data_IF_573023987681
#
_entry.id   IF_573023987681
#
_cell.length_a   1.000
_cell.length_b   1.000
_cell.length_c   1.000
_cell.angle_alpha   90.00
_cell.angle_beta   90.00
_cell.angle_gamma   90.00
#
_symmetry.space_group_name_H-M   'P 1'
#
loop_
_entity.id
_entity.type
_entity.pdbx_description
1 polymer ?
#
# COMPACT_ATOMS: atom_id res chain seq x y z
N UNK A 1 -11.03 -7.45 -11.88
CA UNK A 1 -11.12 -6.49 -10.88
C UNK A 1 -9.26 -5.83 -10.68
N UNK A 2 -9.06 -4.52 -10.36
CA UNK A 2 -7.45 -4.11 -10.49
C UNK A 2 -6.71 -4.36 -8.72
N UNK A 3 -5.74 -4.21 -8.96
CA UNK A 3 -5.25 -4.23 -7.73
C UNK A 3 -3.92 -3.40 -7.19
N UNK A 4 -4.17 -2.25 -6.61
CA UNK A 4 -2.38 -1.30 -6.36
C UNK A 4 -1.84 -1.88 -5.20
N UNK A 5 -0.48 -2.57 -5.93
CA UNK A 5 0.18 -3.53 -4.73
C UNK A 5 1.81 -2.33 -4.63
N UNK A 6 1.92 -2.02 -3.56
CA UNK A 6 2.71 -1.01 -2.81
C UNK A 6 3.71 -1.57 -2.45
N UNK A 7 5.09 -2.09 -2.69
CA UNK A 7 6.14 -2.39 -2.09
C UNK A 7 7.05 -1.47 -1.42
N UNK A 8 7.52 -1.61 -0.26
CA UNK A 8 8.08 -0.94 0.57
C UNK A 8 9.52 -1.97 1.16
N UNK A 9 10.51 -1.14 0.45
CA UNK A 9 11.75 -2.51 0.78
C UNK A 9 12.19 -2.39 2.11
N UNK A 10 12.86 -3.75 2.71
CA UNK A 10 13.31 -3.59 3.98
C UNK A 10 15.10 -3.27 3.89
N UNK A 11 14.93 -1.86 3.77
CA UNK A 11 16.54 -1.75 3.92
C UNK A 11 16.99 -1.35 5.22
N UNK A 12 18.16 -1.35 5.82
CA UNK A 12 19.13 -0.71 6.68
C UNK A 12 18.36 0.30 7.54
N UNK A 13 17.66 -0.10 8.97
CA UNK A 13 17.71 0.66 9.54
C UNK A 13 16.38 2.09 9.67
N UNK A 14 15.43 1.31 8.47
CA UNK A 14 14.18 2.13 8.24
C UNK A 14 13.30 1.23 9.13
N UNK A 15 12.35 2.20 9.89
CA UNK A 15 11.54 1.64 10.59
C UNK A 15 10.25 2.48 10.01
N UNK A 16 9.93 1.52 9.35
CA UNK A 16 8.00 1.80 8.64
C UNK A 16 7.20 1.63 9.82
N UNK A 17 6.93 2.55 10.30
CA UNK A 17 5.97 2.68 11.00
C UNK A 17 4.52 2.23 11.10
N UNK A 18 3.91 0.55 11.01
CA UNK A 18 2.74 0.12 10.96
C UNK A 18 1.64 0.62 11.90
N UNK A 19 1.57 1.00 13.14
CA UNK A 19 1.00 1.62 13.82
C UNK A 19 0.29 2.83 12.93
N UNK A 20 1.51 4.20 12.63
CA UNK A 20 0.73 5.25 11.77
C UNK A 20 -0.11 4.58 10.87
N UNK A 21 0.32 3.78 9.87
CA UNK A 21 0.21 3.50 8.48
C UNK A 21 -1.57 2.98 8.83
N UNK A 22 -1.64 2.42 10.31
CA UNK A 22 -3.28 1.94 10.50
C UNK A 22 -4.50 2.22 10.81
N UNK A 23 -3.38 3.37 11.77
CA UNK A 23 -4.34 4.86 12.29
C UNK A 23 -4.85 5.63 11.83
N UNK A 24 -3.72 6.07 10.78
CA UNK A 24 -3.97 6.83 9.80
C UNK A 24 -3.46 7.55 8.62
N UNK A 25 -2.96 6.44 7.88
CA UNK A 25 -2.71 6.44 6.17
C UNK A 25 -3.78 5.39 5.53
N UNK A 26 -4.06 4.08 6.30
CA UNK A 26 -5.07 3.78 5.85
C UNK A 26 -6.78 3.89 5.62
N UNK A 27 -6.24 4.70 7.07
CA UNK A 27 -7.94 5.43 7.34
C UNK A 27 -8.34 6.42 6.32
N UNK A 28 -7.09 7.32 5.44
CA UNK A 28 -7.31 8.42 4.37
C UNK A 28 -7.33 7.54 3.27
N UNK A 29 -6.54 6.28 2.72
CA UNK A 29 -6.84 6.22 1.39
C UNK A 29 -8.04 5.40 1.16
N UNK A 30 -8.80 5.04 2.65
CA UNK A 30 -10.27 4.72 2.70
C UNK A 30 -11.43 6.19 2.30
N UNK A 31 -10.57 7.22 3.05
CA UNK A 31 -11.92 8.28 3.06
C UNK A 31 -12.29 8.98 1.65
N UNK A 32 -10.61 8.88 0.88
CA UNK A 32 -10.25 9.31 -0.41
C UNK A 32 -10.62 8.50 -1.64
N UNK A 33 -10.81 7.49 -1.42
CA UNK A 33 -11.34 6.26 -2.83
C UNK A 33 -13.01 6.06 -2.45
N UNK A 34 -13.21 6.13 -1.29
CA UNK A 34 -14.88 5.67 -0.69
C UNK A 34 -15.16 4.37 -1.62
N UNK A 35 -16.75 4.56 -1.97
CA UNK A 35 -17.34 3.23 -2.83
C UNK A 35 -16.33 3.05 -4.21
N UNK A 36 -14.77 3.48 -4.32
CA UNK A 36 -14.30 2.61 -5.54
C UNK A 36 -13.13 1.97 -4.62
N UNK A 37 -13.46 2.19 -3.88
CA UNK A 37 -12.43 0.84 -2.89
C UNK A 37 -12.99 -0.34 -2.51
N UNK A 38 -12.47 -1.23 -2.89
CA UNK A 38 -13.17 -2.55 -2.15
C UNK A 38 -12.42 -3.26 -0.70
N UNK A 39 -10.99 -3.26 -1.21
CA UNK A 39 -10.17 -3.72 0.09
C UNK A 39 -8.90 -3.35 0.06
N UNK A 40 -8.33 -2.82 1.31
CA UNK A 40 -6.76 -2.20 1.71
C UNK A 40 -6.21 -3.51 2.57
N UNK A 41 -5.29 -4.10 2.59
CA UNK A 41 -4.48 -5.31 3.33
C UNK A 41 -2.85 -4.68 3.00
N UNK A 42 -2.95 -4.62 4.24
CA UNK A 42 -1.45 -4.49 4.46
C UNK A 42 -0.81 -5.40 5.15
N UNK A 43 0.28 -6.24 4.90
CA UNK A 43 1.32 -7.18 5.16
C UNK A 43 2.60 -6.50 5.65
N UNK A 44 3.10 -7.16 6.78
CA UNK A 44 4.11 -6.93 7.42
C UNK A 44 5.35 -8.12 6.69
N UNK A 45 6.18 -7.76 6.23
CA UNK A 45 7.15 -8.46 6.26
C UNK A 45 7.71 -9.12 7.51
N UNK A 46 8.07 -10.57 7.60
CA UNK A 46 9.58 -11.44 8.33
C UNK A 46 10.12 -11.84 8.45
N UNK A 47 10.11 -12.62 7.37
CA UNK A 47 11.48 -13.44 6.40
C UNK A 47 11.18 -13.58 4.76
N UNK A 48 12.36 -13.68 4.53
CA UNK A 48 12.37 -13.75 3.02
C UNK A 48 11.69 -15.74 2.79
N UNK A 49 11.48 -16.02 1.81
CA UNK A 49 11.44 -17.37 1.29
C UNK A 49 11.78 -19.02 1.56
N UNK A 50 13.23 -18.31 2.13
CA UNK A 50 14.49 -18.97 2.50
C UNK A 50 14.42 -19.81 4.18
N UNK A 51 14.84 -20.47 4.79
CA UNK A 51 14.83 -20.45 6.18
C UNK A 51 16.19 -19.33 6.58
N UNK A 52 15.98 -18.95 7.32
CA UNK A 52 16.99 -17.62 7.86
C UNK A 52 17.38 -16.84 7.11
N UNK A 53 16.81 -16.38 5.89
CA UNK A 53 16.84 -15.32 4.87
C UNK A 53 15.70 -14.08 5.57
N UNK A 54 16.03 -12.98 5.20
CA UNK A 54 15.29 -11.83 5.48
C UNK A 54 14.44 -11.34 4.45
N UNK A 55 13.31 -10.97 4.82
CA UNK A 55 12.36 -10.14 4.24
C UNK A 55 12.67 -8.94 3.26
N UNK A 56 12.56 -9.50 1.98
CA UNK A 56 12.94 -8.36 0.79
C UNK A 56 11.97 -6.69 1.18
N UNK A 57 10.63 -7.07 1.51
CA UNK A 57 9.95 -5.61 1.70
C UNK A 57 9.23 -6.11 3.00
N UNK A 58 9.76 -4.84 3.83
CA UNK A 58 9.13 -4.59 4.98
C UNK A 58 7.57 -4.11 5.68
N UNK A 59 6.81 -3.72 4.18
CA UNK A 59 5.56 -3.78 4.27
C UNK A 59 4.87 -3.62 2.71
N UNK A 60 3.83 -4.67 2.34
CA UNK A 60 3.23 -5.13 1.02
C UNK A 60 2.07 -4.67 1.62
N UNK A 61 1.08 -3.68 0.67
CA UNK A 61 0.11 -3.27 0.69
C UNK A 61 -0.72 -3.21 -0.57
N UNK A 62 -2.02 -4.47 -0.29
CA UNK A 62 -2.45 -4.39 -1.74
C UNK A 62 -3.54 -3.30 -1.33
N UNK A 63 -3.95 -2.79 -2.31
CA UNK A 63 -5.78 -1.92 -2.30
C UNK A 63 -6.34 -2.41 -3.38
N UNK A 64 -7.29 -3.65 -3.26
CA UNK A 64 -8.33 -3.71 -4.83
C UNK A 64 -9.34 -2.94 -4.73
N UNK A 65 -9.42 -2.60 -6.34
CA UNK A 65 -10.04 -1.14 -6.54
C UNK A 65 -11.01 -1.79 -7.11
N UNK A 66 -12.93 -1.88 -7.03
CA UNK A 66 -14.12 -2.10 -7.25
C UNK A 66 -14.11 -1.42 -8.53
N UNK A 67 -13.94 0.14 -8.53
CA UNK A 67 -14.75 1.22 -9.68
C UNK A 67 -12.75 1.71 -10.03
N UNK A 68 -12.43 1.63 -10.94
CA UNK A 68 -11.14 2.33 -11.61
C UNK A 68 -10.85 3.17 -11.82
N UNK A 69 -12.65 3.94 -12.36
CA UNK A 69 -12.73 5.20 -13.28
C UNK A 69 -12.81 6.38 -12.15
N UNK A 70 -13.96 6.17 -10.65
CA UNK A 70 -13.71 6.30 -9.74
C UNK A 70 -12.41 6.51 -8.97
N UNK A 71 -11.81 5.64 -9.12
CA UNK A 71 -10.31 5.75 -8.28
C UNK A 71 -9.66 6.78 -9.33
N UNK A 72 -9.39 6.81 -10.49
CA UNK A 72 -8.53 7.82 -11.22
C UNK A 72 -9.13 9.05 -10.88
N UNK A 73 -10.23 9.52 -10.58
CA UNK A 73 -11.27 11.04 -10.41
C UNK A 73 -10.53 11.21 -9.07
N UNK A 74 -10.67 10.39 -8.24
CA UNK A 74 -10.29 10.39 -6.45
C UNK A 74 -8.88 10.81 -6.62
N UNK A 75 -7.61 10.17 -7.14
CA UNK A 75 -6.50 10.62 -7.08
C UNK A 75 -6.02 11.57 -8.24
N UNK A 76 -6.90 11.86 -8.88
CA UNK A 76 -6.41 13.20 -10.30
C UNK A 76 -6.62 14.54 -8.71
N UNK A 77 -7.63 14.44 -7.62
CA UNK A 77 -7.49 15.46 -7.08
C UNK A 77 -6.77 15.59 -5.98
N UNK A 78 -6.53 14.31 -5.01
CA UNK A 78 -6.39 14.07 -3.64
C UNK A 78 -5.03 12.93 -3.81
N UNK A 79 -4.42 13.22 -4.69
CA UNK A 79 -3.41 12.48 -4.16
C UNK A 79 -2.04 12.81 -3.13
N UNK A 80 -2.02 14.08 -3.27
CA UNK A 80 -1.43 15.10 -2.28
C UNK A 80 -1.46 14.92 -1.15
N UNK A 81 -2.61 14.47 -0.67
CA UNK A 81 -3.13 14.49 0.95
C UNK A 81 -2.23 13.04 1.25
N UNK A 82 -2.11 11.78 0.34
CA UNK A 82 -1.32 10.72 0.63
C UNK A 82 0.09 10.62 0.63
N UNK A 83 0.75 11.75 -0.21
CA UNK A 83 2.28 11.86 -0.36
C UNK A 83 2.17 12.65 0.54
N UNK A 84 1.89 13.52 1.37
CA UNK A 84 2.14 14.14 2.23
C UNK A 84 2.20 13.68 3.73
N UNK A 85 1.57 12.43 3.70
CA UNK A 85 2.41 11.14 4.70
C UNK A 85 3.29 10.53 4.73
N UNK A 86 3.55 10.42 3.72
CA UNK A 86 4.52 8.70 3.72
C UNK A 86 5.91 9.43 4.13
N UNK A 87 6.25 10.64 4.50
CA UNK A 87 7.55 10.67 5.40
C UNK A 87 7.02 10.65 7.34
N UNK A 88 5.63 10.67 7.12
CA UNK A 88 5.05 10.30 8.71
C UNK A 88 5.43 8.91 8.83
N UNK A 89 5.97 7.73 8.32
CA UNK A 89 5.90 6.70 8.33
C UNK A 89 7.16 5.64 8.10
N UNK A 90 7.68 6.49 6.79
CA UNK A 90 8.95 5.64 6.27
C UNK A 90 10.03 6.78 5.61
N UNK A 91 10.90 5.99 5.45
CA UNK A 91 11.86 7.25 4.57
C UNK A 91 12.45 6.30 3.46
N UNK A 92 11.31 5.47 3.30
CA UNK A 92 11.95 5.01 2.02
C UNK A 92 10.52 5.59 0.65
N UNK A 93 11.11 5.18 -0.63
CA UNK A 93 9.74 4.91 -1.75
C UNK A 93 9.73 3.93 -2.13
N UNK A 94 8.58 3.64 -2.26
CA UNK A 94 7.88 2.54 -2.19
C UNK A 94 8.07 2.38 -4.12
N UNK A 95 8.13 1.15 -4.52
CA UNK A 95 7.89 0.71 -5.66
C UNK A 95 6.48 0.48 -5.92
N UNK A 96 5.60 0.94 -6.89
CA UNK A 96 4.15 0.65 -6.56
C UNK A 96 3.67 -0.05 -8.47
N UNK A 97 2.98 -1.08 -8.52
CA UNK A 97 2.37 -1.26 -9.90
C UNK A 97 1.17 -1.64 -9.77
N UNK A 98 0.54 -1.96 -10.69
CA UNK A 98 -1.04 -2.08 -10.93
C UNK A 98 -1.09 -3.35 -11.54
N UNK A 99 -2.04 -4.11 -10.57
CA UNK A 99 -2.01 -6.10 -11.11
C UNK A 99 -3.24 -5.55 -11.19
N UNK A 100 -4.13 -6.64 -12.46
CA UNK A 100 -5.16 -7.27 -12.74
C UNK A 100 -5.72 -8.66 -12.58
N UNK A 101 -6.27 -9.11 -11.14
CA UNK A 101 -6.90 -10.06 -11.09
C UNK A 101 -7.08 -11.46 -11.92
N UNK A 102 -6.43 -11.99 -12.16
CA UNK A 102 -6.20 -12.83 -13.34
C UNK A 102 -7.79 -14.24 -12.81
N UNK A 103 -7.75 -14.87 -11.88
CA UNK A 103 -8.04 -16.07 -11.39
C UNK A 103 -8.19 -15.87 -9.71
N UNK A 104 -9.07 -16.48 -9.54
CA UNK A 104 -8.92 -17.12 -7.78
C UNK A 104 -9.66 -18.71 -7.84
N UNK A 105 -8.40 -19.27 -7.14
CA UNK A 105 -8.93 -20.32 -6.42
C UNK A 105 -9.89 -21.02 -5.59
#
# INVERSE_FOLDING_TARGET
>A
MKCITVLYPAKDNDAFDHDFYRKRHAPLIKDILGPALHKVEVRKGTSGGQPGSAATYIAVISIWIADWDAYEKAMATRTQELLDEVPLFTKQMPTIQIDEVQFEL
#
